data_IF_297618305010
#
_entry.id   IF_297618305010
#
_cell.length_a   1.000
_cell.length_b   1.000
_cell.length_c   1.000
_cell.angle_alpha   90.00
_cell.angle_beta   90.00
_cell.angle_gamma   90.00
#
_symmetry.space_group_name_H-M   'P 1'
#
loop_
_entity.id
_entity.type
_entity.pdbx_description
1 polymer ?
#
# COMPACT_ATOMS: atom_id res chain seq x y z
N UNK A 1 1.88 19.77 1.30
CA UNK A 1 1.13 18.76 0.49
C UNK A 1 0.49 17.30 0.82
N UNK A 2 -0.80 16.89 1.24
CA UNK A 2 -0.87 15.58 1.29
C UNK A 2 -0.83 14.93 0.06
N UNK A 3 -0.58 13.59 -0.15
CA UNK A 3 -0.60 12.50 -1.38
C UNK A 3 -1.02 11.29 -0.73
N UNK A 4 -1.50 10.70 -1.36
CA UNK A 4 -2.15 9.47 -1.74
C UNK A 4 -1.35 8.35 -2.37
N UNK A 5 0.37 7.53 -1.50
CA UNK A 5 0.43 6.10 -1.82
C UNK A 5 -0.39 5.00 -2.93
N UNK A 6 -0.61 5.24 -4.21
CA UNK A 6 -1.33 4.38 -4.65
C UNK A 6 -0.31 3.37 -5.71
N UNK A 7 -1.42 2.32 -6.26
CA UNK A 7 -0.71 1.10 -7.04
C UNK A 7 -0.30 1.57 -8.32
N UNK A 8 0.34 1.27 -9.14
CA UNK A 8 0.67 1.58 -10.39
C UNK A 8 -0.12 1.53 -11.74
N UNK A 9 -1.51 0.67 -11.28
CA UNK A 9 -2.53 0.61 -12.33
C UNK A 9 -3.37 2.14 -12.20
N UNK A 10 -3.12 2.93 -11.63
CA UNK A 10 -3.43 4.29 -11.05
C UNK A 10 -3.22 5.33 -11.71
N UNK A 11 -3.82 6.15 -12.51
CA UNK A 11 -3.15 7.02 -13.42
C UNK A 11 -2.72 8.33 -11.86
N UNK A 12 -1.44 8.71 -12.49
CA UNK A 12 -0.08 9.48 -12.05
C UNK A 12 -1.21 11.40 -11.88
N UNK A 13 -2.58 11.37 -10.96
CA UNK A 13 -3.21 12.65 -10.63
C UNK A 13 -2.55 12.84 -9.74
N UNK A 14 -2.98 14.40 -10.00
CA UNK A 14 -3.19 15.70 -8.88
C UNK A 14 -3.76 14.62 -7.15
N UNK A 15 -2.67 14.27 -6.23
CA UNK A 15 -2.32 13.80 -5.07
C UNK A 15 -2.48 12.66 -5.08
N UNK A 16 -2.26 11.57 -5.99
CA UNK A 16 -1.81 10.08 -6.33
C UNK A 16 -0.39 10.23 -6.49
N UNK A 17 0.26 9.59 -5.59
CA UNK A 17 1.39 8.85 -5.90
C UNK A 17 1.99 7.63 -6.26
N UNK A 18 2.09 7.10 -7.68
CA UNK A 18 2.59 6.05 -8.16
C UNK A 18 3.64 5.85 -8.54
N UNK A 19 4.18 4.34 -8.83
CA UNK A 19 6.00 4.28 -8.79
C UNK A 19 6.19 4.71 -10.28
N UNK A 20 7.42 4.63 -10.56
CA UNK A 20 7.76 4.59 -11.76
C UNK A 20 7.35 3.51 -12.48
N UNK A 21 7.26 3.51 -13.19
CA UNK A 21 6.89 2.55 -14.31
C UNK A 21 7.93 1.88 -15.64
N UNK A 22 8.23 0.77 -15.49
CA UNK A 22 9.91 0.25 -16.52
C UNK A 22 10.58 -0.36 -15.58
N UNK A 23 10.59 0.29 -14.51
CA UNK A 23 11.65 0.10 -13.00
C UNK A 23 11.01 -1.03 -12.38
N UNK A 24 11.75 -1.95 -11.79
CA UNK A 24 11.71 -2.94 -10.86
C UNK A 24 10.89 -2.16 -9.66
N UNK A 25 9.69 -3.30 -9.17
CA UNK A 25 8.85 -2.61 -8.23
C UNK A 25 8.43 -3.66 -7.36
N UNK A 26 8.38 -4.92 -7.67
CA UNK A 26 8.36 -5.95 -6.66
C UNK A 26 8.80 -5.95 -5.47
N UNK A 27 8.77 -6.61 -4.53
CA UNK A 27 9.31 -6.67 -3.19
C UNK A 27 10.10 -8.21 -3.58
N UNK A 28 9.69 -9.34 -3.85
CA UNK A 28 10.11 -10.81 -4.33
C UNK A 28 11.51 -10.32 -5.04
N UNK A 29 11.73 -9.41 -5.94
CA UNK A 29 12.80 -9.20 -6.71
C UNK A 29 13.75 -8.31 -5.67
N UNK A 30 13.97 -7.71 -4.95
CA UNK A 30 14.51 -7.45 -4.03
C UNK A 30 15.59 -8.57 -3.28
N UNK A 31 14.35 -9.42 -2.88
CA UNK A 31 14.69 -10.07 -1.66
C UNK A 31 15.45 -11.52 -2.28
N UNK A 32 15.24 -12.00 -3.57
CA UNK A 32 16.15 -13.09 -4.44
C UNK A 32 17.37 -12.61 -5.31
N UNK A 33 17.64 -11.20 -5.11
CA UNK A 33 18.92 -10.37 -5.88
C UNK A 33 19.79 -10.21 -5.18
N UNK A 34 19.62 -9.57 -3.55
CA UNK A 34 20.54 -9.19 -2.73
C UNK A 34 21.35 -7.19 -3.50
N UNK A 35 20.36 -7.60 -4.44
CA UNK A 35 20.92 -6.21 -5.82
C UNK A 35 20.28 -4.69 -4.62
N UNK A 36 20.91 -4.30 -4.32
CA UNK A 36 20.99 -2.70 -4.35
C UNK A 36 20.13 -2.11 -5.43
N UNK A 37 19.24 -1.14 -5.14
CA UNK A 37 18.32 0.13 -6.09
C UNK A 37 19.91 0.57 -7.09
N UNK A 38 19.86 0.45 -7.94
CA UNK A 38 20.48 0.71 -9.55
C UNK A 38 20.65 2.54 -9.74
N UNK A 39 19.58 3.28 -9.17
CA UNK A 39 19.10 3.90 -9.53
C UNK A 39 18.16 5.24 -8.57
N UNK A 40 18.00 6.03 -8.60
CA UNK A 40 16.90 6.95 -7.78
C UNK A 40 15.35 6.73 -7.80
N UNK A 41 15.23 6.26 -9.23
CA UNK A 41 13.84 5.85 -9.46
C UNK A 41 13.14 4.03 -8.45
N UNK A 42 14.44 3.36 -9.20
CA UNK A 42 14.31 1.93 -8.27
C UNK A 42 14.16 2.34 -6.88
N UNK A 43 14.74 3.01 -5.88
CA UNK A 43 14.97 3.69 -4.64
C UNK A 43 13.65 3.75 -4.38
N UNK A 44 13.12 4.54 -4.58
CA UNK A 44 11.66 4.95 -4.87
C UNK A 44 10.87 4.03 -5.10
N UNK A 45 10.76 3.76 -5.81
CA UNK A 45 10.08 2.23 -6.05
C UNK A 45 10.04 0.97 -4.81
N UNK A 46 11.01 0.92 -4.52
CA UNK A 46 11.49 -0.18 -3.56
C UNK A 46 10.65 0.34 -2.02
N UNK A 47 11.05 1.56 -1.68
CA UNK A 47 10.09 2.08 -0.53
C UNK A 47 8.84 2.90 -0.83
N UNK A 48 8.00 2.65 -1.64
CA UNK A 48 6.65 2.63 -2.19
C UNK A 48 6.27 1.49 -1.94
N UNK A 49 6.93 0.11 -2.64
CA UNK A 49 6.54 -1.10 -2.35
C UNK A 49 6.32 -1.59 -0.74
N UNK A 50 7.51 -0.71 -0.39
CA UNK A 50 7.76 -1.29 0.82
C UNK A 50 5.92 -0.54 1.83
N UNK A 51 5.87 0.45 1.56
CA UNK A 51 4.69 1.02 2.48
C UNK A 51 3.65 1.18 2.05
N UNK A 52 3.45 0.94 1.13
CA UNK A 52 2.77 -0.25 0.18
C UNK A 52 1.89 -1.87 0.71
N UNK A 53 3.65 -2.45 1.06
CA UNK A 53 3.12 -3.63 2.20
C UNK A 53 2.67 -3.58 3.67
N UNK A 54 3.23 -2.70 4.08
CA UNK A 54 3.09 -2.51 5.01
C UNK A 54 1.27 -2.05 5.18
N UNK A 55 0.92 -1.19 4.71
CA UNK A 55 -0.28 -0.63 4.40
C UNK A 55 -1.34 -1.90 3.99
N UNK A 56 -1.38 -2.71 3.27
CA UNK A 56 -1.80 -3.78 2.56
C UNK A 56 -1.81 -4.99 4.06
N UNK A 57 -0.72 -5.15 4.25
CA UNK A 57 -0.86 -5.73 5.85
C UNK A 57 -1.50 -5.09 6.95
N UNK A 58 -1.63 -4.71 6.98
CA UNK A 58 -3.00 -3.49 8.21
C UNK A 58 -3.95 -3.98 8.10
N UNK A 59 -4.00 -3.79 6.77
CA UNK A 59 -5.73 -4.22 6.26
C UNK A 59 -6.14 -5.70 6.35
N UNK A 60 -4.94 -6.35 5.89
CA UNK A 60 -5.70 -7.60 6.53
C UNK A 60 -5.96 -8.01 7.91
N UNK A 61 -4.62 -7.86 8.58
CA UNK A 61 -5.07 -7.90 9.79
C UNK A 61 -6.24 -7.09 10.50
N UNK A 62 -6.36 -6.11 9.80
CA UNK A 62 -8.19 -5.65 10.13
C UNK A 62 -9.26 -6.35 10.10
N UNK A 63 -9.16 -7.27 8.80
CA UNK A 63 -9.87 -8.03 8.04
C UNK A 63 -9.60 -9.65 9.02
N UNK A 64 -9.04 -9.79 9.35
CA UNK A 64 -9.08 -11.09 10.39
C UNK A 64 -9.28 -10.54 11.58
N UNK A 65 -8.99 -9.73 12.12
CA UNK A 65 -9.48 -9.25 13.32
C UNK A 65 -11.51 -8.85 13.37
N UNK A 66 -11.67 -8.23 11.93
CA UNK A 66 -12.81 -7.62 12.27
C UNK A 66 -13.67 -8.65 10.72
N UNK A 67 -13.81 -10.21 10.88
CA UNK A 67 -14.60 -10.76 9.63
C UNK A 67 -15.99 -10.28 9.32
N UNK A 68 -16.34 -8.86 10.07
CA UNK A 68 -17.31 -8.48 9.74
C UNK A 68 -17.03 -7.64 8.13
N UNK A 69 -15.96 -7.11 7.78
CA UNK A 69 -14.92 -6.53 6.73
C UNK A 69 -15.03 -6.88 5.52
N UNK A 70 -15.18 -9.49 5.74
CA UNK A 70 -15.03 -9.56 4.60
C UNK A 70 -16.18 -9.63 3.89
N UNK A 71 -17.16 -9.64 4.27
CA UNK A 71 -18.46 -10.00 3.76
C UNK A 71 -19.29 -8.48 3.64
N UNK A 72 -18.98 -7.39 3.95
CA UNK A 72 -19.91 -6.53 3.96
C UNK A 72 -20.37 -5.72 2.74
N UNK A 73 -19.52 -5.80 1.37
CA UNK A 73 -19.95 -5.66 0.14
C UNK A 73 -21.00 -6.67 0.22
N UNK A 74 -21.80 -7.70 0.35
CA UNK A 74 -23.37 -8.41 -0.04
C UNK A 74 -24.24 -7.85 0.29
N UNK A 75 -24.29 -7.18 1.82
CA UNK A 75 -26.09 -7.31 2.53
C UNK A 75 -26.06 -6.00 3.70
N UNK A 76 -25.20 -5.46 3.63
CA UNK A 76 -25.95 -3.99 4.46
C UNK A 76 -26.33 -2.86 4.09
N UNK A 77 -27.52 -2.57 3.85
CA UNK A 77 -28.47 -1.62 3.06
C UNK A 77 -28.73 -0.46 4.10
N UNK A 78 -28.01 -0.71 5.20
CA UNK A 78 -28.01 0.55 6.70
C UNK A 78 -26.98 1.47 6.34
N UNK A 79 -25.91 0.88 6.31
CA UNK A 79 -24.79 2.21 6.62
C UNK A 79 -23.54 1.58 5.38
N UNK A 80 -23.14 2.70 4.94
CA UNK A 80 -22.15 2.98 4.21
C UNK A 80 -20.84 1.70 4.32
N UNK A 81 -20.46 0.90 3.77
CA UNK A 81 -19.71 0.27 3.57
C UNK A 81 -18.21 0.59 4.56
N UNK A 82 -17.95 1.96 4.05
CA UNK A 82 -16.83 2.74 3.80
C UNK A 82 -17.15 3.22 5.68
N UNK A 83 -18.18 3.78 6.50
CA UNK A 83 -18.32 3.59 7.56
C UNK A 83 -18.18 2.26 8.71
N UNK A 84 -17.95 1.47 7.81
CA UNK A 84 -17.91 0.60 8.86
C UNK A 84 -16.37 -0.20 8.94
N UNK A 85 -15.49 0.07 7.94
CA UNK A 85 -14.54 0.36 7.67
C UNK A 85 -13.44 1.54 8.67
N UNK A 86 -13.75 2.50 8.70
CA UNK A 86 -13.53 3.65 9.61
C UNK A 86 -13.49 3.18 11.03
N UNK A 87 -15.20 2.78 11.28
CA UNK A 87 -15.04 2.67 12.89
C UNK A 87 -13.88 1.31 13.14
N UNK A 88 -14.02 0.22 12.17
CA UNK A 88 -13.11 -1.25 12.70
C UNK A 88 -11.49 -0.49 12.88
N UNK A 89 -11.49 0.54 11.83
CA UNK A 89 -10.01 1.91 11.77
C UNK A 89 -9.79 2.08 12.74
N UNK A 90 -10.51 2.79 13.62
CA UNK A 90 -10.62 3.51 14.70
C UNK A 90 -10.73 2.28 16.10
N UNK A 91 -11.71 1.82 16.29
CA UNK A 91 -11.46 0.61 16.63
C UNK A 91 -10.00 -0.19 16.96
N UNK A 92 -9.33 -0.30 16.53
CA UNK A 92 -8.29 -1.26 15.92
C UNK A 92 -7.09 -0.64 16.58
N UNK A 93 -6.77 1.17 15.92
CA UNK A 93 -5.81 1.82 16.53
C UNK A 93 -6.27 2.23 18.12
N UNK A 94 -7.02 2.08 18.73
CA UNK A 94 -7.35 2.17 20.28
C UNK A 94 -7.49 1.26 20.46
N UNK A 95 -7.83 -0.36 20.23
CA UNK A 95 -6.78 -1.46 20.82
C UNK A 95 -5.24 -1.60 21.03
N UNK A 96 -4.71 -1.08 19.67
CA UNK A 96 -3.40 -1.42 19.87
C UNK A 96 -2.49 -0.18 20.62
N UNK A 97 -3.46 1.14 21.18
CA UNK A 97 -3.18 2.02 21.88
C UNK A 97 -2.48 1.51 23.25
N UNK A 98 -3.85 0.42 24.12
CA UNK A 98 -3.75 0.08 25.11
C UNK A 98 -3.19 -1.23 25.31
N UNK A 99 -3.12 -2.43 24.07
CA UNK A 99 -2.60 -3.52 24.42
C UNK A 99 -0.95 -3.34 23.91
N UNK A 100 -0.35 -4.61 24.84
CA UNK A 100 0.65 -4.49 24.76
C UNK A 100 1.40 -5.36 23.30
N UNK A 101 2.59 -5.22 22.71
CA UNK A 101 2.98 -5.35 21.64
C UNK A 101 2.85 -6.69 20.96
N UNK A 102 2.82 -7.36 22.27
CA UNK A 102 3.02 -9.04 22.12
C UNK A 102 2.19 -10.02 20.83
N UNK A 103 0.94 -9.19 20.55
CA UNK A 103 -0.32 -9.91 20.13
C UNK A 103 -0.06 -10.07 18.67
N UNK A 104 0.62 -9.00 17.93
CA UNK A 104 1.06 -9.35 16.66
C UNK A 104 1.64 -10.72 16.46
N UNK A 105 0.43 -11.37 14.88
CA UNK A 105 1.56 -12.57 14.78
C UNK A 105 2.84 -12.17 13.63
N UNK A 106 4.12 -12.92 14.33
CA UNK A 106 5.34 -12.15 14.06
C UNK A 106 5.46 -12.20 12.41
N UNK A 107 4.30 -12.79 11.66
CA UNK A 107 4.54 -12.95 10.31
C UNK A 107 4.11 -11.55 10.09
N UNK A 108 3.30 -11.11 10.65
CA UNK A 108 3.27 -9.56 10.52
C UNK A 108 4.50 -8.18 10.68
N UNK A 109 5.08 -8.65 11.60
CA UNK A 109 6.24 -7.67 12.27
C UNK A 109 7.41 -8.01 10.89
N UNK A 110 7.68 -9.23 9.91
CA UNK A 110 8.34 -9.09 8.70
C UNK A 110 8.67 -8.20 7.76
N UNK A 111 9.38 -7.17 7.76
CA UNK A 111 9.36 -6.11 6.47
C UNK A 111 9.10 -7.05 4.90
N UNK A 112 9.88 -7.88 5.19
CA UNK A 112 9.61 -8.84 3.78
C UNK A 112 8.84 -9.52 3.36
N UNK A 113 7.68 -9.81 4.34
CA UNK A 113 6.27 -10.73 4.08
C UNK A 113 5.78 -10.46 3.13
N UNK A 114 5.43 -11.55 1.99
CA UNK A 114 4.61 -11.32 0.83
C UNK A 114 3.42 -11.73 1.32
N UNK A 115 2.50 -11.04 0.97
CA UNK A 115 1.33 -11.49 1.23
C UNK A 115 1.16 -12.95 -0.13
N UNK A 116 0.56 -13.79 0.16
CA UNK A 116 -0.16 -15.14 -0.72
C UNK A 116 -1.50 -14.48 -1.21
N UNK A 117 -1.85 -13.80 -2.09
CA UNK A 117 -2.85 -13.88 -2.97
C UNK A 117 -4.40 -14.40 -2.52
N UNK A 118 -5.37 -14.09 -1.56
CA UNK A 118 -6.61 -14.72 -1.39
C UNK A 118 -7.61 -14.97 -2.67
N UNK A 119 -7.84 -15.75 -3.57
CA UNK A 119 -8.58 -15.44 -4.82
C UNK A 119 -9.60 -14.89 -4.24
N UNK A 120 -10.70 -15.19 -3.23
CA UNK A 120 -11.88 -15.73 -2.02
C UNK A 120 -12.49 -13.82 -1.88
N UNK A 121 -11.46 -12.76 -1.56
CA UNK A 121 -11.26 -11.50 -1.10
C UNK A 121 -11.27 -10.81 -2.25
N UNK A 122 -12.76 -10.46 -1.83
CA UNK A 122 -13.97 -9.47 -3.11
C UNK A 122 -13.32 -8.25 -2.40
N UNK A 123 -12.70 -7.52 -1.32
CA UNK A 123 -12.95 -6.05 -0.78
C UNK A 123 -12.59 -5.08 -1.81
N UNK A 124 -11.12 -5.39 -2.64
CA UNK A 124 -10.80 -4.67 -3.39
C UNK A 124 -11.10 -5.06 -4.90
N UNK A 125 -12.12 -5.04 -5.60
CA UNK A 125 -11.80 -5.06 -7.47
C UNK A 125 -10.46 -4.93 -7.55
N UNK A 126 -9.42 -5.95 -7.99
CA UNK A 126 -8.83 -5.90 -8.93
C UNK A 126 -9.08 -5.17 -9.96
N UNK A 127 -9.12 -3.50 -10.07
CA UNK A 127 -9.27 -3.24 -11.53
C UNK A 127 -8.22 -3.26 -12.33
N UNK A 128 -8.57 -4.17 -14.01
CA UNK A 128 -7.87 -4.10 -15.14
C UNK A 128 -8.48 -3.31 -15.52
N UNK A 129 -7.78 -2.08 -15.49
CA UNK A 129 -8.08 -1.04 -16.75
C UNK A 129 -6.66 -0.47 -17.12
N UNK A 130 -6.91 -0.62 -18.63
CA UNK A 130 -6.38 0.53 -19.79
C UNK A 130 -5.57 2.19 -19.56
N UNK A 131 -4.26 2.30 -19.73
CA UNK A 131 -3.62 3.19 -19.37
C UNK A 131 -4.55 4.42 -20.27
N UNK A 132 -4.43 6.01 -20.13
CA UNK A 132 -4.43 6.89 -20.81
C UNK A 132 -3.45 7.62 -19.94
N UNK A 133 -1.96 7.44 -20.00
CA UNK A 133 -1.56 8.77 -19.51
C UNK A 133 -1.30 10.07 -19.98
N UNK A 134 -2.00 11.01 -18.76
CA UNK A 134 -1.58 11.94 -18.70
C UNK A 134 -1.57 12.68 -17.55
N UNK A 135 -0.74 12.64 -16.73
CA UNK A 135 -0.55 13.35 -15.36
C UNK A 135 -0.24 14.38 -15.24
N UNK A 136 -0.41 15.86 -14.95
CA UNK A 136 -0.03 17.01 -14.89
C UNK A 136 1.24 17.39 -14.36
N UNK A 137 1.61 17.96 -15.23
CA UNK A 137 3.58 17.77 -15.18
C UNK A 137 3.77 18.58 -13.59
N UNK A 138 3.90 18.85 -13.13
CA UNK A 138 3.84 19.53 -11.10
C UNK A 138 3.81 18.12 -10.57
N UNK A 139 3.07 16.95 -10.90
CA UNK A 139 3.25 15.77 -9.89
C UNK A 139 4.51 15.02 -10.05
N UNK A 140 4.71 15.13 -11.27
CA UNK A 140 6.29 14.35 -11.72
C UNK A 140 7.30 15.08 -11.08
N UNK A 141 7.35 16.13 -11.17
CA UNK A 141 8.33 16.83 -10.47
C UNK A 141 8.40 16.50 -8.82
N UNK A 142 7.63 16.66 -8.14
CA UNK A 142 7.35 16.08 -7.03
C UNK A 142 7.78 14.86 -6.64
N UNK A 143 7.29 13.87 -7.54
CA UNK A 143 7.66 12.27 -7.30
C UNK A 143 9.33 12.24 -7.71
N UNK A 144 9.86 13.27 -8.60
CA UNK A 144 11.16 13.05 -9.03
C UNK A 144 12.05 13.76 -7.73
N UNK A 145 11.73 14.93 -7.38
CA UNK A 145 12.52 15.34 -6.06
C UNK A 145 12.19 14.68 -4.93
N UNK A 146 11.08 13.56 -4.82
CA UNK A 146 11.19 12.73 -3.90
C UNK A 146 12.50 11.47 -3.87
N UNK A 147 12.34 11.42 -5.27
CA UNK A 147 13.04 10.29 -5.53
C UNK A 147 15.24 10.88 -5.48
N UNK A 148 14.95 11.85 -6.09
CA UNK A 148 16.58 12.42 -5.99
C UNK A 148 16.89 12.73 -4.40
N UNK A 149 15.90 13.42 -3.57
CA UNK A 149 16.26 13.50 -1.88
C UNK A 149 16.55 11.97 -1.48
N UNK A 150 15.48 11.11 -1.56
CA UNK A 150 15.51 9.74 -1.22
C UNK A 150 17.18 9.45 -1.98
N UNK A 151 17.75 9.25 -2.97
CA UNK A 151 18.70 8.82 -3.40
C UNK A 151 19.87 9.41 -2.85
N UNK A 152 19.91 10.88 -2.70
CA UNK A 152 20.91 11.91 -1.72
C UNK A 152 21.20 10.89 -0.42
N UNK A 153 20.23 10.49 0.53
CA UNK A 153 20.12 10.45 1.97
C UNK A 153 20.30 8.44 2.29
N UNK A 154 20.58 7.88 0.87
CA UNK A 154 20.92 6.71 0.94
C UNK A 154 21.89 6.20 2.03
N UNK A 155 22.29 6.52 2.70
CA UNK A 155 22.70 6.13 3.96
C UNK A 155 23.10 4.89 4.75
#
# INVERSE_FOLDING_TARGET
MLFYVVDSRYAHITGFMTPYHGERYHLPEWLGSNQLPDNARELFNRRHATVRNFIERSFVLLKEKFPMIKGLMSNYKVHSPTDIVIACCVLHNFIRMHEPLGNMPPEFSNPEYVRRHDPTDRTFPFMSSNNSNVGSGEHCVLRDNIAQALWANRR
#
